data_IF_270251643619
#
_entry.id   IF_270251643619
#
_cell.length_a   1.000
_cell.length_b   1.000
_cell.length_c   1.000
_cell.angle_alpha   90.00
_cell.angle_beta   90.00
_cell.angle_gamma   90.00
#
_symmetry.space_group_name_H-M   'P 1'
#
loop_
_entity.id
_entity.type
_entity.pdbx_description
1 polymer ?
#
# COMPACT_ATOMS: atom_id res chain seq x y z
N UNK A 1 -21.84 0.69 11.40
CA UNK A 1 -21.61 2.17 10.42
C UNK A 1 -20.55 2.53 10.47
N UNK A 2 -19.79 2.95 11.58
CA UNK A 2 -18.65 3.79 11.86
C UNK A 2 -17.40 3.25 10.80
N UNK A 3 -17.05 1.49 11.03
CA UNK A 3 -16.35 0.88 10.26
C UNK A 3 -16.04 1.01 8.98
N UNK A 4 -17.59 0.84 8.11
CA UNK A 4 -18.00 1.39 6.87
C UNK A 4 -17.34 2.84 6.52
N UNK A 5 -17.81 3.75 7.29
CA UNK A 5 -17.32 5.48 6.96
C UNK A 5 -15.41 5.11 7.26
N UNK A 6 -15.03 4.56 8.20
CA UNK A 6 -13.52 4.48 7.75
C UNK A 6 -12.68 3.55 7.08
N UNK A 7 -13.17 2.45 6.44
CA UNK A 7 -13.35 2.64 4.99
C UNK A 7 -12.69 3.15 3.86
N UNK A 8 -14.43 3.80 3.75
CA UNK A 8 -14.49 4.89 3.04
C UNK A 8 -12.89 5.69 2.89
N UNK A 9 -12.96 6.37 4.55
CA UNK A 9 -12.27 7.39 4.75
C UNK A 9 -10.45 7.13 4.37
N UNK A 10 -9.96 5.85 4.47
CA UNK A 10 -8.95 5.13 4.23
C UNK A 10 -8.45 4.61 2.75
N UNK A 11 -9.44 4.44 2.02
CA UNK A 11 -9.48 4.52 0.36
C UNK A 11 -9.08 6.09 -0.16
N UNK A 12 -9.73 6.52 0.09
CA UNK A 12 -10.05 8.46 -0.28
C UNK A 12 -8.61 8.75 0.19
N UNK A 13 -8.13 8.77 1.42
CA UNK A 13 -6.47 9.23 1.85
C UNK A 13 -5.25 8.34 1.30
N UNK A 14 -5.99 7.31 0.93
CA UNK A 14 -5.05 5.96 0.45
C UNK A 14 -4.36 6.36 -1.29
N UNK A 15 -6.05 7.03 -2.02
CA UNK A 15 -6.14 7.54 -3.51
C UNK A 15 -5.47 8.81 -3.64
N UNK A 16 -5.71 9.50 -2.35
CA UNK A 16 -5.25 10.91 -2.56
C UNK A 16 -3.45 11.21 -2.31
N UNK A 17 -3.22 10.47 -1.79
CA UNK A 17 -1.62 9.94 -1.17
C UNK A 17 -1.16 9.12 -2.51
N UNK A 18 -1.33 8.52 -2.79
CA UNK A 18 -0.33 7.73 -3.86
C UNK A 18 -1.01 8.22 -5.58
N UNK A 19 -2.22 7.89 -5.82
CA UNK A 19 -2.14 8.65 -7.33
C UNK A 19 -1.86 10.13 -7.61
N UNK A 20 -1.68 10.97 -7.22
CA UNK A 20 -0.86 12.32 -7.20
C UNK A 20 0.18 12.09 -7.73
N UNK A 21 1.09 11.29 -7.27
CA UNK A 21 2.71 10.82 -7.35
C UNK A 21 2.85 9.93 -8.26
N UNK A 22 2.35 8.80 -8.17
CA UNK A 22 2.59 8.03 -9.18
C UNK A 22 2.38 9.11 -10.95
N UNK A 23 1.13 9.57 -11.20
CA UNK A 23 1.25 10.04 -11.96
C UNK A 23 1.96 11.71 -12.80
N UNK A 24 2.43 12.11 -11.23
CA UNK A 24 3.49 12.78 -11.60
C UNK A 24 4.59 12.32 -12.23
N UNK A 25 5.28 11.22 -11.11
CA UNK A 25 6.20 10.40 -11.38
C UNK A 25 6.43 8.81 -11.50
N UNK A 26 5.91 8.71 -12.27
CA UNK A 26 5.56 7.08 -12.37
C UNK A 26 6.88 6.30 -12.06
N UNK A 27 8.22 6.51 -12.16
CA UNK A 27 9.40 6.05 -11.54
C UNK A 27 9.27 6.06 -10.32
N UNK A 28 8.97 6.95 -9.53
CA UNK A 28 8.59 6.67 -8.07
C UNK A 28 8.27 5.46 -7.95
N UNK A 29 7.30 4.84 -8.31
CA UNK A 29 6.94 3.37 -8.31
C UNK A 29 6.94 2.57 -8.82
N UNK A 30 8.16 2.50 -9.15
CA UNK A 30 8.60 1.60 -10.38
C UNK A 30 9.22 -0.11 -9.83
N UNK A 31 9.14 0.19 -8.38
CA UNK A 31 9.12 -1.17 -7.40
C UNK A 31 7.20 -2.05 -7.67
N UNK A 32 6.12 -1.50 -8.00
CA UNK A 32 5.07 -1.64 -8.24
C UNK A 32 4.43 -1.90 -9.56
N UNK A 33 5.43 -2.18 -10.11
CA UNK A 33 5.80 -2.30 -12.03
C UNK A 33 6.30 -3.79 -11.64
N UNK A 34 5.63 -4.91 -12.48
CA UNK A 34 5.65 -6.03 -13.26
C UNK A 34 7.48 -6.06 -13.66
N UNK A 35 8.30 -7.17 -13.34
CA UNK A 35 9.83 -7.06 -12.90
C UNK A 35 10.29 -7.08 -14.62
N UNK A 36 9.80 -7.13 -15.77
CA UNK A 36 9.89 -7.30 -16.84
C UNK A 36 10.19 -5.53 -17.38
N UNK A 37 9.35 -4.64 -16.96
CA UNK A 37 9.57 -3.25 -17.03
C UNK A 37 10.01 -2.57 -16.00
N UNK A 38 10.91 -2.98 -15.28
CA UNK A 38 11.82 -2.67 -14.22
C UNK A 38 13.04 -2.78 -14.57
N UNK A 39 13.46 -4.05 -15.07
CA UNK A 39 14.56 -4.35 -15.94
C UNK A 39 14.86 -3.42 -17.29
N UNK A 40 13.57 -3.52 -17.98
CA UNK A 40 13.60 -2.21 -19.22
C UNK A 40 14.10 -0.96 -18.90
N UNK A 41 13.20 -0.61 -17.93
CA UNK A 41 14.29 1.09 -17.20
C UNK A 41 15.49 1.07 -16.71
N UNK A 42 16.21 -0.20 -16.74
CA UNK A 42 17.16 -0.23 -15.87
C UNK A 42 18.10 -0.45 -17.56
N UNK A 43 18.19 -1.09 -18.20
CA UNK A 43 18.58 -1.11 -19.76
C UNK A 43 18.63 0.79 -20.34
N UNK A 44 17.44 0.80 -20.16
CA UNK A 44 17.61 2.18 -20.52
C UNK A 44 18.51 3.37 -19.74
N UNK A 45 18.80 3.28 -18.57
CA UNK A 45 19.69 3.47 -17.97
C UNK A 45 18.71 4.94 -16.56
N UNK A 46 17.19 4.53 -16.88
CA UNK A 46 16.39 5.48 -16.04
C UNK A 46 16.31 5.26 -14.60
N UNK A 47 16.61 4.02 -14.66
CA UNK A 47 16.83 3.62 -12.52
C UNK A 47 17.69 2.41 -12.71
N UNK A 48 18.89 2.91 -11.53
CA UNK A 48 20.15 1.75 -11.01
C UNK A 48 19.64 0.33 -11.03
N UNK A 49 20.66 -0.78 -11.36
CA UNK A 49 20.39 -1.65 -10.54
C UNK A 49 20.54 -1.78 -9.28
N UNK A 50 19.87 -0.85 -8.60
CA UNK A 50 20.55 -1.33 -7.44
C UNK A 50 19.42 -1.97 -6.56
N UNK A 51 19.48 -3.03 -6.06
CA UNK A 51 19.03 -3.54 -5.14
C UNK A 51 18.77 -2.75 -3.94
N UNK A 52 17.69 -1.63 -3.57
CA UNK A 52 17.69 -0.53 -3.05
C UNK A 52 17.70 -0.70 -1.29
N UNK A 53 18.91 -0.80 -0.93
CA UNK A 53 19.51 -0.52 0.59
C UNK A 53 18.88 0.51 1.36
N UNK A 54 18.08 0.68 1.43
CA UNK A 54 17.85 2.00 2.52
C UNK A 54 18.93 2.59 3.68
N UNK A 55 18.41 4.18 3.17
CA UNK A 55 19.64 4.64 3.97
C UNK A 55 19.17 3.95 5.27
N UNK A 56 20.03 4.56 6.32
CA UNK A 56 19.97 4.07 7.68
C UNK A 56 18.88 5.08 8.53
N UNK A 57 18.81 6.03 7.65
CA UNK A 57 17.67 7.16 7.90
C UNK A 57 16.22 6.96 7.28
N UNK A 58 16.27 6.27 6.09
CA UNK A 58 14.99 6.04 5.43
C UNK A 58 14.53 4.29 6.29
N UNK A 59 15.88 3.52 6.76
CA UNK A 59 15.13 2.57 7.56
C UNK A 59 14.26 3.31 9.01
N UNK A 60 15.34 3.96 9.71
CA UNK A 60 14.39 4.09 11.21
C UNK A 60 13.29 4.81 10.89
N UNK A 61 13.34 5.86 9.42
CA UNK A 61 11.98 6.76 9.48
C UNK A 61 10.70 5.67 9.23
N UNK A 62 10.91 4.32 8.72
CA UNK A 62 10.37 3.69 8.03
C UNK A 62 9.64 2.80 9.29
N UNK A 63 10.75 2.21 10.29
CA UNK A 63 10.39 1.27 11.34
C UNK A 63 9.43 2.81 12.76
N UNK A 64 10.14 3.62 12.43
CA UNK A 64 9.39 4.38 13.07
C UNK A 64 7.47 5.03 12.98
N UNK A 65 7.31 4.82 11.77
CA UNK A 65 5.99 4.93 11.12
C UNK A 65 5.42 3.60 11.41
N UNK A 66 5.84 2.42 11.59
CA UNK A 66 5.41 0.94 11.29
C UNK A 66 5.34 1.11 12.90
N UNK A 67 5.69 1.78 14.08
CA UNK A 67 4.71 1.77 15.49
C UNK A 67 3.95 2.81 15.71
N UNK A 68 4.29 4.19 15.57
CA UNK A 68 3.36 5.02 15.33
C UNK A 68 2.30 5.37 15.10
N UNK A 69 2.09 5.06 13.71
CA UNK A 69 0.39 4.89 12.78
C UNK A 69 -0.35 3.43 13.11
N UNK A 70 0.40 2.54 13.58
CA UNK A 70 -0.83 1.39 14.31
C UNK A 70 -1.38 2.22 15.63
N UNK A 71 -0.38 2.78 16.49
CA UNK A 71 -0.51 3.49 18.16
C UNK A 71 -1.71 4.58 18.08
N UNK A 72 -1.45 5.11 17.11
CA UNK A 72 -2.68 6.43 16.23
C UNK A 72 -3.81 5.42 15.94
N UNK A 73 -3.77 5.15 15.07
CA UNK A 73 -4.95 4.19 14.80
C UNK A 73 -5.85 3.30 15.75
N UNK A 74 -5.24 2.61 16.86
CA UNK A 74 -5.20 1.99 18.16
C UNK A 74 -6.08 2.81 18.65
N UNK A 75 -5.40 4.00 18.99
CA UNK A 75 -6.56 5.14 19.66
C UNK A 75 -7.27 5.28 19.37
N UNK A 76 -7.67 5.82 17.84
CA UNK A 76 -8.85 6.44 17.22
C UNK A 76 -10.16 4.87 17.36
N UNK A 77 -9.64 3.98 17.25
CA UNK A 77 -10.36 2.39 17.50
C UNK A 77 -11.05 2.27 19.00
N UNK A 78 -10.31 2.58 20.12
CA UNK A 78 -10.76 3.07 21.44
C UNK A 78 -11.35 4.08 21.74
N UNK A 79 -11.14 5.35 21.08
CA UNK A 79 -11.88 6.82 21.73
C UNK A 79 -13.20 6.59 20.81
N UNK A 80 -13.07 6.44 19.69
CA UNK A 80 -14.58 6.50 18.49
C UNK A 80 -15.00 5.62 18.69
N UNK A 81 -14.41 3.95 18.27
CA UNK A 81 -15.92 2.83 17.82
C UNK A 81 -15.42 1.99 19.58
N UNK A 82 -15.42 3.03 20.57
CA UNK A 82 -15.45 2.27 21.54
C UNK A 82 -14.86 0.56 22.13
N UNK A 83 -13.73 0.39 20.94
CA UNK A 83 -13.34 -0.93 21.26
C UNK A 83 -12.41 -1.41 22.44
N UNK A 84 -12.60 -2.41 23.45
CA UNK A 84 -11.70 -2.36 24.31
C UNK A 84 -10.95 -3.80 23.91
N UNK A 85 -11.22 -4.60 23.24
CA UNK A 85 -10.98 -5.92 23.35
C UNK A 85 -9.52 -6.00 22.08
N UNK A 86 -8.63 -6.55 21.89
CA UNK A 86 -7.67 -7.06 21.25
C UNK A 86 -8.35 -7.47 19.89
N UNK A 87 -9.01 -8.97 19.93
CA UNK A 87 -9.79 -9.12 18.98
C UNK A 87 -10.32 -8.43 18.20
N UNK A 88 -11.46 -7.41 18.82
CA UNK A 88 -12.36 -6.68 18.46
C UNK A 88 -11.32 -5.57 17.30
N UNK A 89 -10.42 -5.05 17.99
CA UNK A 89 -9.16 -3.87 18.15
C UNK A 89 -8.64 -4.67 16.31
N UNK A 90 -8.14 -5.87 16.50
CA UNK A 90 -7.62 -6.91 15.30
C UNK A 90 -7.97 -7.07 14.43
N UNK A 91 -9.32 -7.23 14.22
CA UNK A 91 -9.98 -7.22 12.99
C UNK A 91 -10.69 -6.07 12.83
N UNK A 92 -11.14 -5.64 13.03
CA UNK A 92 -11.81 -4.27 12.58
C UNK A 92 -10.31 -3.04 11.85
N UNK A 93 -9.42 -3.33 12.68
CA UNK A 93 -7.89 -2.40 11.71
C UNK A 93 -7.78 -3.80 10.42
N UNK A 94 -7.80 -5.05 10.65
CA UNK A 94 -7.44 -6.09 9.67
C UNK A 94 -8.41 -5.95 8.31
N UNK A 95 -9.64 -5.94 8.50
CA UNK A 95 -10.83 -5.43 7.82
C UNK A 95 -10.66 -3.97 6.90
N UNK A 96 -10.52 -3.01 7.40
CA UNK A 96 -9.69 -1.63 6.94
C UNK A 96 -8.45 -2.14 6.35
N UNK A 97 -7.66 -2.70 6.04
CA UNK A 97 -6.19 -3.33 5.72
C UNK A 97 -6.74 -3.65 4.59
N UNK A 98 -7.40 -4.77 4.66
CA UNK A 98 -7.63 -5.81 3.40
C UNK A 98 -8.24 -4.66 2.27
N UNK A 99 -9.90 -4.04 3.08
CA UNK A 99 -10.39 -3.04 2.06
C UNK A 99 -9.69 -2.32 0.85
N UNK A 100 -8.39 -1.53 1.35
CA UNK A 100 -8.00 -0.64 0.96
C UNK A 100 -6.97 -1.32 0.30
N UNK A 101 -5.88 -2.41 0.48
CA UNK A 101 -5.26 -3.40 -0.28
C UNK A 101 -6.03 -3.88 -1.84
N UNK A 102 -6.83 -5.46 -1.35
CA UNK A 102 -7.80 -4.98 -2.52
C UNK A 102 -8.23 -4.00 -3.41
N UNK A 103 -8.50 -2.77 -3.02
CA UNK A 103 -9.40 -1.89 -3.48
C UNK A 103 -8.16 -0.92 -4.63
N UNK A 104 -6.86 -1.07 -4.28
CA UNK A 104 -5.51 -0.81 -4.40
C UNK A 104 -5.75 -1.61 -5.90
N UNK A 105 -5.46 -2.98 -5.62
CA UNK A 105 -5.22 -4.31 -6.65
C UNK A 105 -6.40 -3.76 -7.74
N UNK A 106 -7.68 -4.10 -7.16
CA UNK A 106 -8.80 -4.12 -8.29
C UNK A 106 -9.05 -2.71 -8.80
N UNK A 107 -8.85 -1.80 -8.37
CA UNK A 107 -9.88 -0.12 -9.26
C UNK A 107 -8.19 0.68 -9.44
N UNK A 108 -7.31 0.53 -8.95
CA UNK A 108 -5.99 1.46 -9.08
C UNK A 108 -5.10 1.14 -9.80
N UNK A 109 -4.78 -0.33 -10.02
CA UNK A 109 -3.66 -1.50 -10.64
C UNK A 109 -5.02 -1.46 -11.69
N UNK A 110 -5.28 -3.14 -11.79
CA UNK A 110 -5.90 -3.76 -12.75
C UNK A 110 -7.11 -2.55 -13.52
N UNK A 111 -7.80 -1.97 -12.81
CA UNK A 111 -8.97 -1.64 -14.12
C UNK A 111 -8.50 -0.19 -14.45
N UNK A 112 -8.05 0.99 -13.54
CA UNK A 112 -7.04 2.42 -13.98
C UNK A 112 -5.85 2.40 -14.45
N UNK A 113 -5.03 1.38 -13.76
CA UNK A 113 -3.59 1.95 -13.94
C UNK A 113 -2.97 1.46 -15.27
N UNK A 114 -3.22 -0.28 -15.42
CA UNK A 114 -3.29 -1.24 -16.68
C UNK A 114 -3.65 -0.85 -18.05
N UNK A 115 -4.44 0.29 -17.83
CA UNK A 115 -4.73 0.78 -18.78
C UNK A 115 -4.72 2.09 -19.22
N UNK A 116 -4.14 2.70 -18.61
CA UNK A 116 -3.70 4.26 -18.26
C UNK A 116 -2.11 4.58 -19.18
N UNK A 117 -2.32 5.87 -19.92
CA UNK A 117 -0.89 6.05 -21.04
C UNK A 117 -0.32 6.93 -20.14
N UNK A 118 -1.05 7.69 -19.05
CA UNK A 118 -0.22 8.82 -17.93
C UNK A 118 0.86 8.01 -16.86
N UNK A 119 0.33 6.99 -16.94
CA UNK A 119 1.72 5.66 -15.94
C UNK A 119 2.27 4.95 -16.84
N UNK A 120 2.57 5.19 -18.10
CA UNK A 120 3.92 4.17 -19.18
C UNK A 120 5.04 5.31 -18.76
N UNK A 121 6.21 4.23 -18.36
CA UNK A 121 7.03 5.42 -18.42
C UNK A 121 7.77 5.24 -20.02
N UNK A 122 8.74 6.04 -20.24
CA UNK A 122 8.95 6.75 -21.55
C UNK A 122 9.93 5.39 -22.15
N UNK A 123 9.86 5.19 -23.13
CA UNK A 123 10.84 3.72 -23.46
C UNK A 123 10.57 2.55 -23.83
N UNK A 124 9.29 2.39 -22.91
CA UNK A 124 8.29 0.95 -22.09
C UNK A 124 6.75 1.14 -23.01
N UNK A 125 6.39 2.03 -23.66
CA UNK A 125 4.91 2.48 -24.02
C UNK A 125 4.12 0.82 -25.30
N UNK A 126 5.59 -0.10 -25.28
CA UNK A 126 5.07 -1.04 -26.28
C UNK A 126 4.73 -2.39 -25.31
N UNK A 127 5.02 -1.90 -24.02
CA UNK A 127 5.48 -3.51 -23.30
C UNK A 127 3.94 -3.98 -22.78
N UNK A 128 3.61 -5.00 -22.89
CA UNK A 128 2.03 -5.56 -22.90
C UNK A 128 2.15 -6.01 -21.14
N UNK A 129 3.05 -6.05 -20.73
CA UNK A 129 3.35 -6.31 -19.09
C UNK A 129 2.40 -5.98 -17.98
N UNK A 130 2.68 -4.38 -18.64
CA UNK A 130 1.37 -3.23 -17.86
C UNK A 130 0.07 -3.78 -17.78
N UNK A 131 -0.08 -4.53 -18.41
CA UNK A 131 -1.24 -5.65 -18.39
C UNK A 131 -1.20 -6.99 -17.24
N UNK A 132 -0.08 -7.33 -16.64
CA UNK A 132 -0.10 -8.31 -16.06
C UNK A 132 -0.86 -8.26 -14.49
N UNK A 133 -1.96 -8.52 -14.92
CA UNK A 133 -3.14 -8.50 -13.73
C UNK A 133 -2.79 -9.81 -12.42
N UNK A 134 -1.82 -11.17 -12.93
CA UNK A 134 -1.93 -11.48 -11.78
C UNK A 134 -0.46 -11.13 -11.07
N UNK A 135 0.68 -9.77 -11.52
CA UNK A 135 1.38 -9.47 -10.70
C UNK A 135 0.79 -9.02 -9.87
N UNK A 136 -0.07 -7.82 -9.88
CA UNK A 136 -0.82 -7.25 -9.20
C UNK A 136 -1.84 -7.95 -7.96
N UNK A 137 -2.33 -9.08 -8.18
CA UNK A 137 -3.12 -9.73 -7.49
C UNK A 137 -2.01 -10.85 -6.64
N UNK A 138 -0.83 -11.08 -6.91
CA UNK A 138 -0.08 -11.79 -5.93
C UNK A 138 1.01 -10.41 -5.24
N UNK A 139 0.73 -9.23 -5.58
CA UNK A 139 1.12 -8.22 -4.48
C UNK A 139 0.50 -7.91 -3.79
N UNK A 140 -0.90 -8.08 -4.22
CA UNK A 140 -2.03 -7.96 -2.88
C UNK A 140 -2.03 -8.94 -1.94
N UNK A 141 -2.15 -9.74 -1.97
CA UNK A 141 -1.96 -11.12 -1.13
C UNK A 141 -0.76 -10.91 -0.13
N UNK A 142 0.37 -10.05 -0.84
CA UNK A 142 1.89 -10.24 0.03
C UNK A 142 1.16 -9.07 1.04
N UNK A 143 0.81 -8.03 0.55
CA UNK A 143 0.60 -7.13 1.32
C UNK A 143 -0.90 -7.16 2.47
N UNK A 144 -2.12 -8.12 1.92
CA UNK A 144 -2.40 -8.75 3.18
C UNK A 144 -1.68 -9.11 4.59
N UNK A 145 -0.67 -10.08 3.80
CA UNK A 145 -0.06 -10.97 4.65
C UNK A 145 0.78 -10.13 5.68
N UNK A 146 1.42 -9.09 4.90
CA UNK A 146 2.25 -7.59 5.92
C UNK A 146 1.47 -7.06 6.56
N UNK A 147 -0.22 -6.74 6.35
CA UNK A 147 -1.10 -6.50 7.42
C UNK A 147 -1.13 -7.17 8.85
N UNK A 148 -0.74 -8.37 8.45
CA UNK A 148 -1.10 -9.10 10.07
C UNK A 148 -0.36 -8.48 10.88
N UNK A 149 1.24 -8.69 11.14
CA UNK A 149 1.68 -7.86 12.28
C UNK A 149 1.72 -6.36 12.70
N UNK A 150 0.83 -5.51 11.52
CA UNK A 150 0.96 -4.38 11.80
C UNK A 150 -1.02 -4.29 12.59
N UNK A 151 -1.58 -4.91 12.37
CA UNK A 151 -3.36 -5.30 12.90
C UNK A 151 -2.77 -5.99 14.60
N UNK A 152 -2.01 -6.74 14.15
CA UNK A 152 -1.87 -7.35 15.70
C UNK A 152 -1.05 -6.59 16.70
N UNK A 153 -0.35 -5.38 16.01
CA UNK A 153 -0.11 -4.09 17.11
C UNK A 153 -0.84 -3.13 16.84
N UNK A 154 -1.56 -3.53 16.30
CA UNK A 154 -3.39 -2.76 16.92
C UNK A 154 -4.30 -3.09 17.73
N UNK A 155 -4.52 -4.39 17.36
CA UNK A 155 -4.88 -5.16 18.40
C UNK A 155 -4.44 -5.02 20.15
N UNK A 156 -2.87 -5.53 20.00
CA UNK A 156 -2.23 -5.38 21.21
C UNK A 156 -2.90 -4.08 21.88
N UNK A 157 -2.25 -2.86 21.49
CA UNK A 157 -2.47 -1.21 21.86
C UNK A 157 -3.95 -1.19 22.74
N UNK A 158 -4.82 -1.48 21.50
CA UNK A 158 -6.35 -1.78 21.65
C UNK A 158 -6.79 -2.13 23.22
N UNK A 159 -5.86 -3.21 23.46
CA UNK A 159 -6.07 -3.92 24.81
C UNK A 159 -5.39 -3.33 26.28
N UNK A 160 -4.82 -2.47 25.76
CA UNK A 160 -3.81 -1.77 26.80
C UNK A 160 -3.98 -0.72 27.20
N UNK A 161 -5.13 0.22 26.43
CA UNK A 161 -6.19 1.38 26.87
C UNK A 161 -7.32 1.26 27.00
#
# INVERSE_FOLDING_TARGET
MILFIEIIIGIILFTILIVPRVLKDPLSAIGDYPPQIRRRCVELGLVEDRKKRFSKKEMLRKCLCMIVLPVVFALIMYKINGTTSFVSGFLQSYIIWLAITWYDAFILDCVWFCHSKKVRIQGTEDMSEYKDYLFHIKQSCIGSALGLPVCLIVGLCVSLF
#
